data_IF_075817233403
#
_entry.id   IF_075817233403
#
_cell.length_a   1.000
_cell.length_b   1.000
_cell.length_c   1.000
_cell.angle_alpha   90.00
_cell.angle_beta   90.00
_cell.angle_gamma   90.00
#
_symmetry.space_group_name_H-M   'P 1'
#
loop_
_entity.id
_entity.type
_entity.pdbx_description
1 polymer ?
#
# COMPACT_ATOMS: atom_id res chain seq x y z
N UNK A 1 10.87 -13.37 -44.76
CA UNK A 1 9.84 -14.64 -43.48
C UNK A 1 11.02 -14.66 -42.71
N UNK A 2 12.28 -15.83 -43.31
CA UNK A 2 12.69 -16.15 -42.89
C UNK A 2 14.12 -15.35 -41.89
N UNK A 3 14.25 -13.97 -42.06
CA UNK A 3 15.32 -13.41 -41.42
C UNK A 3 14.30 -12.39 -40.02
N UNK A 4 13.07 -12.36 -40.33
CA UNK A 4 12.11 -11.82 -39.28
C UNK A 4 12.02 -12.61 -38.17
N UNK A 5 11.93 -14.05 -38.28
CA UNK A 5 11.55 -15.15 -37.77
C UNK A 5 12.49 -15.45 -36.55
N UNK A 6 13.95 -15.04 -36.85
CA UNK A 6 15.20 -15.02 -35.77
C UNK A 6 15.15 -14.01 -35.04
N UNK A 7 14.46 -13.06 -34.95
CA UNK A 7 14.53 -11.97 -34.34
C UNK A 7 13.63 -11.78 -33.09
N UNK A 8 13.38 -11.13 -31.83
CA UNK A 8 12.20 -11.13 -30.90
C UNK A 8 12.07 -9.51 -31.50
N UNK A 9 10.89 -9.23 -31.19
CA UNK A 9 9.85 -8.39 -31.06
C UNK A 9 10.38 -6.89 -30.79
N UNK A 10 11.13 -7.15 -29.48
CA UNK A 10 11.48 -5.74 -28.92
C UNK A 10 12.92 -5.47 -29.28
N UNK A 11 13.89 -6.77 -30.45
CA UNK A 11 14.74 -6.29 -31.18
C UNK A 11 14.41 -5.66 -32.59
N UNK A 12 13.33 -6.19 -32.74
CA UNK A 12 12.77 -5.49 -34.17
C UNK A 12 12.63 -4.40 -33.99
N UNK A 13 12.43 -3.55 -32.70
CA UNK A 13 12.25 -2.33 -32.32
C UNK A 13 13.43 -1.76 -32.16
N UNK A 14 14.71 -2.25 -31.14
CA UNK A 14 15.71 -1.52 -30.91
C UNK A 14 16.58 -1.65 -32.19
N UNK A 15 16.45 -2.89 -33.17
CA UNK A 15 17.83 -2.47 -33.92
C UNK A 15 17.35 -2.88 -35.45
N UNK A 16 15.45 -1.70 -35.27
CA UNK A 16 15.21 -1.29 -36.61
C UNK A 16 16.06 -1.23 -37.93
N UNK A 17 17.55 -0.47 -37.87
CA UNK A 17 18.12 -0.40 -38.59
C UNK A 17 19.23 -1.59 -39.57
N UNK A 18 19.34 -2.30 -37.63
CA UNK A 18 20.48 -3.01 -38.68
C UNK A 18 19.56 -4.40 -38.93
N UNK A 19 18.29 -4.47 -38.43
CA UNK A 19 17.21 -5.68 -39.62
C UNK A 19 17.09 -5.46 -40.69
N UNK A 20 16.73 -4.13 -40.76
CA UNK A 20 16.73 -3.51 -42.75
C UNK A 20 17.57 -3.49 -43.32
N UNK A 21 18.85 -3.32 -42.88
CA UNK A 21 20.11 -3.67 -43.57
C UNK A 21 20.18 -5.08 -44.24
N UNK A 22 20.05 -6.46 -42.89
CA UNK A 22 20.18 -7.63 -43.62
C UNK A 22 18.97 -8.04 -44.15
N UNK A 23 17.83 -7.86 -43.98
CA UNK A 23 16.58 -7.72 -45.06
C UNK A 23 16.75 -6.99 -46.23
N UNK A 24 17.26 -6.29 -46.56
CA UNK A 24 17.87 -5.42 -47.73
C UNK A 24 19.08 -6.57 -48.58
N UNK A 25 20.16 -6.67 -48.04
CA UNK A 25 20.64 -7.67 -48.56
C UNK A 25 20.51 -8.93 -49.04
N UNK A 26 19.51 -9.47 -48.23
CA UNK A 26 18.66 -11.14 -48.57
C UNK A 26 17.90 -10.05 -49.49
N UNK A 27 16.93 -9.85 -49.71
CA UNK A 27 16.08 -9.32 -50.97
C UNK A 27 16.94 -8.77 -52.11
N UNK A 28 18.02 -7.69 -51.90
CA UNK A 28 19.05 -7.75 -53.05
C UNK A 28 19.52 -8.92 -53.99
N UNK A 29 20.09 -10.01 -52.93
CA UNK A 29 20.54 -11.01 -53.61
C UNK A 29 19.49 -11.98 -54.40
N UNK A 30 18.10 -11.88 -53.84
CA UNK A 30 17.14 -12.75 -54.68
C UNK A 30 16.64 -11.58 -55.93
N UNK A 31 16.51 -10.47 -55.74
CA UNK A 31 16.15 -9.39 -56.54
C UNK A 31 17.20 -9.42 -57.60
N UNK A 32 18.60 -9.66 -57.85
CA UNK A 32 19.72 -10.00 -59.19
C UNK A 32 18.95 -11.38 -59.82
N UNK A 33 18.96 -12.26 -59.78
CA UNK A 33 17.81 -13.16 -60.05
C UNK A 33 16.82 -12.89 -60.94
N UNK A 34 16.36 -11.75 -61.32
CA UNK A 34 14.92 -11.51 -61.73
C UNK A 34 15.47 -9.89 -62.33
N UNK A 35 17.00 -9.55 -62.21
CA UNK A 35 17.35 -7.77 -62.61
C UNK A 35 16.42 -6.71 -62.04
N UNK A 36 15.83 -6.93 -60.74
CA UNK A 36 14.92 -5.77 -60.45
C UNK A 36 16.17 -4.91 -59.24
N UNK A 37 16.39 -3.56 -59.36
CA UNK A 37 17.19 -3.05 -58.32
C UNK A 37 16.54 -2.56 -57.24
N UNK A 38 16.96 -2.80 -55.78
CA UNK A 38 16.62 -2.21 -54.34
C UNK A 38 16.78 -0.80 -54.00
N UNK A 39 16.24 0.27 -53.74
CA UNK A 39 17.12 1.64 -53.44
C UNK A 39 17.27 1.43 -51.81
N UNK A 40 15.61 1.26 -51.04
CA UNK A 40 15.69 1.08 -49.61
C UNK A 40 14.34 0.68 -49.25
N UNK A 41 14.68 -0.10 -48.16
CA UNK A 41 13.23 -0.92 -47.66
C UNK A 41 13.03 -0.67 -46.35
N UNK A 42 12.30 0.06 -46.27
CA UNK A 42 10.85 0.75 -44.98
C UNK A 42 10.49 -0.86 -44.11
N UNK A 43 10.55 -0.45 -42.93
CA UNK A 43 9.73 -1.73 -42.19
C UNK A 43 8.37 -0.92 -41.87
N UNK A 44 7.17 -0.56 -42.17
CA UNK A 44 6.29 0.16 -42.20
C UNK A 44 5.15 -0.33 -40.48
N UNK A 45 4.82 -1.86 -41.35
CA UNK A 45 3.97 -2.24 -40.19
C UNK A 45 4.26 -3.60 -39.64
N UNK A 46 4.65 -3.66 -38.04
CA UNK A 46 4.48 -4.78 -37.28
C UNK A 46 3.78 -5.21 -36.91
N UNK A 47 2.51 -6.10 -37.19
CA UNK A 47 1.55 -6.76 -36.52
C UNK A 47 2.02 -7.97 -36.14
N UNK A 48 2.21 -7.99 -34.56
CA UNK A 48 1.98 -9.47 -33.89
C UNK A 48 0.82 -10.31 -33.65
N UNK A 49 1.08 -11.44 -33.84
CA UNK A 49 0.02 -12.28 -33.77
C UNK A 49 -0.43 -11.94 -32.84
N UNK A 50 -1.75 -12.10 -32.12
CA UNK A 50 -2.93 -12.43 -30.80
C UNK A 50 -2.30 -12.70 -29.61
N UNK A 51 -1.50 -14.48 -29.78
CA UNK A 51 -1.18 -14.97 -28.71
C UNK A 51 0.59 -14.40 -28.52
N UNK A 52 1.23 -13.90 -28.97
CA UNK A 52 2.33 -13.26 -28.83
C UNK A 52 2.33 -12.08 -27.80
N UNK A 53 1.04 -10.91 -28.21
CA UNK A 53 0.85 -9.87 -27.34
C UNK A 53 0.45 -10.39 -26.10
N UNK A 54 -0.32 -11.12 -26.15
CA UNK A 54 -0.83 -12.26 -24.60
C UNK A 54 0.05 -12.23 -23.75
N UNK A 55 1.61 -12.94 -24.59
CA UNK A 55 2.23 -13.34 -23.69
C UNK A 55 3.23 -12.29 -23.04
N UNK A 56 3.26 -11.41 -24.11
CA UNK A 56 4.15 -10.15 -23.85
C UNK A 56 3.55 -9.40 -22.25
N UNK A 57 2.25 -9.18 -22.70
CA UNK A 57 0.62 -8.51 -21.36
C UNK A 57 1.14 -9.61 -20.22
N UNK A 58 1.39 -10.63 -20.52
CA UNK A 58 1.50 -11.61 -19.39
C UNK A 58 2.78 -11.65 -18.27
N UNK A 59 3.99 -11.33 -19.26
CA UNK A 59 5.26 -11.13 -19.00
C UNK A 59 5.07 -10.01 -18.07
N UNK A 60 4.81 -8.91 -18.39
CA UNK A 60 4.45 -7.43 -18.05
C UNK A 60 4.28 -7.20 -16.72
N UNK A 61 2.52 -7.84 -16.47
CA UNK A 61 1.98 -8.35 -15.70
C UNK A 61 3.03 -8.96 -14.62
N UNK A 62 2.86 -10.47 -15.00
CA UNK A 62 4.08 -10.80 -13.54
C UNK A 62 5.74 -10.18 -13.29
N UNK A 63 6.25 -9.34 -14.23
CA UNK A 63 7.10 -8.41 -13.53
C UNK A 63 6.86 -7.57 -12.58
N UNK A 64 5.62 -6.61 -12.87
CA UNK A 64 4.89 -5.26 -12.40
C UNK A 64 4.75 -6.26 -10.73
N UNK A 65 3.81 -7.48 -10.92
CA UNK A 65 3.78 -8.23 -9.80
C UNK A 65 4.49 -8.96 -8.96
N UNK A 66 6.06 -8.87 -9.04
CA UNK A 66 7.45 -9.48 -8.70
C UNK A 66 8.03 -8.28 -8.18
N UNK A 67 7.49 -6.79 -8.82
CA UNK A 67 8.01 -5.96 -8.15
C UNK A 67 7.22 -5.22 -7.28
N UNK A 68 5.96 -5.38 -6.94
CA UNK A 68 4.70 -4.82 -6.14
C UNK A 68 4.67 -6.12 -5.01
N UNK A 69 5.01 -7.05 -5.23
CA UNK A 69 5.55 -7.78 -4.19
C UNK A 69 6.94 -7.72 -3.56
N UNK A 70 7.70 -7.34 -3.32
CA UNK A 70 8.89 -6.94 -3.32
C UNK A 70 9.05 -5.67 -2.30
N UNK A 71 7.81 -4.67 -2.91
CA UNK A 71 7.60 -3.59 -2.36
C UNK A 71 6.74 -3.53 -0.86
N UNK A 72 5.51 -4.96 -1.35
CA UNK A 72 4.83 -5.14 -0.10
C UNK A 72 5.28 -5.76 1.15
N UNK A 73 6.60 -6.55 0.83
CA UNK A 73 7.23 -7.30 2.05
C UNK A 73 8.52 -6.21 2.39
N UNK A 74 8.98 -5.24 2.21
CA UNK A 74 9.61 -4.29 2.46
C UNK A 74 8.90 -3.40 3.41
N UNK A 75 8.42 -3.08 2.98
CA UNK A 75 6.89 -2.06 3.76
C UNK A 75 6.66 -2.95 4.88
N UNK A 76 5.89 -4.33 4.68
CA UNK A 76 5.79 -5.14 6.10
C UNK A 76 6.69 -5.22 6.82
N UNK A 77 8.24 -5.09 6.61
CA UNK A 77 9.15 -5.21 7.66
C UNK A 77 9.27 -4.16 8.04
N UNK A 78 9.31 -2.57 7.44
CA UNK A 78 9.73 -1.52 7.94
C UNK A 78 8.26 -1.01 9.03
N UNK A 79 7.26 -1.76 8.78
CA UNK A 79 6.04 -1.40 9.64
C UNK A 79 6.24 -2.24 10.70
N UNK A 80 6.71 -3.58 10.83
CA UNK A 80 7.14 -4.47 11.82
C UNK A 80 8.66 -4.12 12.78
N UNK A 81 9.34 -3.13 12.54
CA UNK A 81 10.64 -2.25 12.62
C UNK A 81 9.98 -0.63 13.27
N UNK A 82 9.11 -0.61 13.20
CA UNK A 82 8.70 0.86 13.54
C UNK A 82 7.61 0.85 14.56
N UNK A 83 7.16 -0.98 14.41
CA UNK A 83 6.00 -1.30 15.66
C UNK A 83 6.69 -1.41 16.79
N UNK A 84 8.19 -2.05 16.63
CA UNK A 84 9.18 -2.75 17.82
C UNK A 84 9.23 -1.35 18.77
N UNK A 85 10.24 -0.45 17.47
CA UNK A 85 10.69 1.02 18.03
C UNK A 85 9.60 1.40 18.76
N UNK A 86 8.76 1.48 18.74
CA UNK A 86 7.40 2.02 19.16
C UNK A 86 7.30 1.73 20.68
N UNK A 87 6.90 0.40 20.70
CA UNK A 87 6.91 -0.19 21.49
C UNK A 87 8.02 -0.54 23.26
N UNK A 88 9.26 -0.51 22.56
CA UNK A 88 10.30 0.02 23.27
C UNK A 88 10.66 1.33 23.70
N UNK A 89 9.86 2.70 23.07
CA UNK A 89 10.31 3.82 23.30
C UNK A 89 8.90 3.76 24.20
N UNK A 90 7.91 3.10 23.93
CA UNK A 90 7.31 3.89 25.12
C UNK A 90 7.31 3.00 26.24
N UNK A 91 7.77 1.79 26.63
CA UNK A 91 8.11 0.69 27.47
C UNK A 91 9.46 2.09 28.16
N UNK A 92 10.35 2.12 27.94
CA UNK A 92 11.34 2.90 28.02
C UNK A 92 10.56 4.74 28.75
N UNK A 93 10.31 5.00 27.68
CA UNK A 93 9.17 6.65 28.34
C UNK A 93 8.15 5.95 29.89
N UNK A 94 8.04 5.05 29.78
CA UNK A 94 6.65 4.31 30.81
C UNK A 94 7.06 4.21 32.36
N UNK A 95 8.24 3.61 32.42
CA UNK A 95 10.00 3.57 33.29
C UNK A 95 10.07 4.87 33.75
N UNK A 96 11.10 5.30 32.78
CA UNK A 96 11.17 7.00 33.46
C UNK A 96 10.50 7.82 34.35
N UNK A 97 8.99 7.95 33.57
CA UNK A 97 7.88 8.07 34.35
C UNK A 97 7.05 7.56 35.48
N UNK A 98 7.45 6.54 35.54
CA UNK A 98 7.41 5.33 36.84
C UNK A 98 8.41 5.58 37.78
N UNK A 99 9.64 5.88 37.94
CA UNK A 99 10.88 6.13 38.16
C UNK A 99 10.91 7.40 39.03
N UNK A 100 10.17 8.35 38.20
CA UNK A 100 10.11 10.09 38.71
C UNK A 100 9.27 9.93 39.35
N UNK A 101 7.73 9.19 39.07
CA UNK A 101 6.62 9.39 39.90
C UNK A 101 6.92 8.83 41.57
N UNK A 102 7.83 7.61 41.08
CA UNK A 102 8.21 6.84 42.35
C UNK A 102 8.92 7.99 43.22
N UNK A 103 10.08 8.62 42.79
CA UNK A 103 10.68 9.86 43.61
C UNK A 103 9.86 10.74 43.91
N UNK A 104 8.91 11.26 43.21
CA UNK A 104 8.20 12.38 43.61
C UNK A 104 7.08 12.24 44.43
N UNK A 105 6.65 11.24 44.69
CA UNK A 105 5.82 10.63 45.88
C UNK A 105 4.49 10.85 45.50
N UNK A 106 3.29 10.17 46.13
CA UNK A 106 2.22 9.46 45.94
C UNK A 106 1.57 10.79 45.91
N UNK A 107 1.76 12.48 46.17
CA UNK A 107 1.24 13.51 46.51
C UNK A 107 0.70 14.21 44.98
N UNK A 108 1.53 13.33 43.85
CA UNK A 108 1.85 13.96 41.86
C UNK A 108 0.62 13.05 42.05
N UNK A 109 0.10 12.15 42.54
CA UNK A 109 -0.90 10.98 41.91
C UNK A 109 -2.24 11.31 42.86
N UNK A 110 -2.49 11.69 43.67
CA UNK A 110 -3.78 12.96 44.29
C UNK A 110 -4.15 13.77 43.99
N UNK A 111 -2.77 14.60 42.90
CA UNK A 111 -2.93 15.75 42.89
C UNK A 111 -3.94 15.59 41.23
N UNK A 112 -3.19 14.77 40.63
CA UNK A 112 -3.93 14.37 38.83
C UNK A 112 -5.51 13.57 39.45
N UNK A 113 -5.58 13.04 40.06
CA UNK A 113 -6.94 12.37 40.71
C UNK A 113 -7.68 13.26 40.86
N UNK A 114 -6.93 14.54 41.62
CA UNK A 114 -7.96 15.26 41.81
C UNK A 114 -8.64 16.35 40.64
N UNK A 115 -7.55 16.70 39.96
CA UNK A 115 -7.80 17.41 38.70
C UNK A 115 -8.72 16.04 37.42
N UNK A 116 -8.19 15.30 37.70
CA UNK A 116 -9.20 14.19 36.46
C UNK A 116 -10.78 14.31 37.45
N UNK A 117 -10.79 14.27 38.52
CA UNK A 117 -12.04 14.16 39.42
C UNK A 117 -12.73 15.48 39.02
N UNK A 118 -12.02 16.90 39.13
CA UNK A 118 -12.71 18.29 38.78
C UNK A 118 -13.34 18.12 37.30
N UNK A 119 -12.24 17.58 36.42
CA UNK A 119 -12.49 17.66 34.29
C UNK A 119 -13.58 16.72 34.37
N UNK A 120 -13.96 15.62 35.19
CA UNK A 120 -15.15 14.81 34.83
C UNK A 120 -16.56 15.25 35.66
N UNK A 121 -15.95 16.12 36.38
CA UNK A 121 -17.13 17.25 37.19
C UNK A 121 -17.54 18.01 36.04
N UNK A 122 -16.90 18.75 35.79
CA UNK A 122 -16.81 20.13 34.66
C UNK A 122 -17.85 19.16 33.39
N UNK A 123 -17.62 17.84 32.86
CA UNK A 123 -18.13 17.64 31.84
C UNK A 123 -19.22 17.22 31.95
N UNK A 124 -19.60 16.51 33.17
CA UNK A 124 -20.99 15.56 33.86
C UNK A 124 -21.71 17.20 34.40
N UNK A 125 -21.14 18.11 34.64
CA UNK A 125 -21.98 19.29 35.31
C UNK A 125 -22.95 20.10 33.70
N UNK A 126 -21.96 19.85 32.54
CA UNK A 126 -22.61 20.55 31.20
C UNK A 126 -23.41 19.33 30.66
N UNK A 127 -23.13 18.15 30.76
CA UNK A 127 -24.40 17.61 30.11
C UNK A 127 -25.70 17.48 30.52
N UNK A 128 -26.61 17.69 29.67
CA UNK A 128 -28.21 17.67 30.44
C UNK A 128 -28.72 16.94 30.60
N UNK A 129 -28.27 15.45 30.76
CA UNK A 129 -28.74 14.29 31.03
C UNK A 129 -28.48 13.74 32.42
N UNK A 130 -27.72 14.34 33.53
CA UNK A 130 -27.27 13.32 34.83
C UNK A 130 -28.26 14.06 35.88
N UNK A 131 -29.64 12.97 35.89
CA UNK A 131 -29.96 12.81 37.18
C UNK A 131 -29.24 12.55 38.39
N UNK A 132 -29.24 13.51 39.50
CA UNK A 132 -28.19 13.52 40.44
C UNK A 132 -29.35 12.53 41.44
N UNK A 133 -29.21 11.04 41.70
CA UNK A 133 -30.10 10.30 42.45
C UNK A 133 -29.31 10.61 43.85
N UNK A 134 -29.78 10.85 44.54
CA UNK A 134 -29.53 11.13 46.56
C UNK A 134 -30.03 9.50 46.77
N UNK A 135 -28.62 8.63 47.18
CA UNK A 135 -28.86 7.72 47.53
C UNK A 135 -29.48 7.85 49.13
N UNK A 136 -30.49 6.96 49.16
CA UNK A 136 -31.57 6.91 50.41
C UNK A 136 -33.06 6.85 49.96
N UNK A 137 -33.84 7.17 48.67
CA UNK A 137 -35.05 7.20 48.91
C UNK A 137 -35.43 5.75 47.68
N UNK A 138 -35.84 4.98 48.54
CA UNK A 138 -37.01 3.98 48.13
C UNK A 138 -37.58 3.77 46.83
N UNK A 139 -37.31 3.04 45.65
CA UNK A 139 -38.12 2.87 44.20
C UNK A 139 -39.53 2.26 44.39
N UNK A 140 -40.16 1.91 45.69
CA UNK A 140 -41.50 1.61 45.86
C UNK A 140 -43.04 2.14 45.61
N UNK A 141 -42.81 3.43 46.01
CA UNK A 141 -43.97 4.27 45.66
C UNK A 141 -44.13 4.86 43.94
N UNK A 142 -44.20 4.07 42.94
CA UNK A 142 -44.64 4.59 41.73
C UNK A 142 -45.90 2.96 40.82
N UNK A 143 -46.33 2.14 41.67
CA UNK A 143 -47.18 1.18 41.40
C UNK A 143 -48.32 1.21 42.12
N UNK A 144 -48.88 2.08 41.76
CA UNK A 144 -50.74 2.83 41.64
C UNK A 144 -51.32 1.18 41.61
N UNK A 145 -51.97 0.90 42.74
CA UNK A 145 -53.07 -0.14 42.26
C UNK A 145 -54.55 0.42 41.72
N UNK A 146 -54.63 0.25 40.57
CA UNK A 146 -55.75 0.24 39.56
C UNK A 146 -56.40 -1.29 39.98
N UNK A 147 -57.82 -1.33 40.80
CA UNK A 147 -58.95 -1.76 40.27
C UNK A 147 -59.13 -3.07 39.87
N UNK A 148 -59.95 -3.83 39.45
CA UNK A 148 -61.67 -3.46 40.61
C UNK A 148 -61.53 -4.32 41.79
#
# INVERSE_FOLDING_TARGET
>A
KAVVAQFNADQLLTERPQVSALVRNSLTQRARDFNIELADVAITHLSYGSEFSRAVEQKQVAQQEAERSKYVVAKADQERRAAIIRAEGESEAAKLISEATATAGMGLIELRRIEASREIAATLARSPNVAYLPGGQNMLLAMNPSRP
#
